data_IF_476526525808
#
_entry.id   IF_476526525808
#
_cell.length_a   1.000
_cell.length_b   1.000
_cell.length_c   1.000
_cell.angle_alpha   90.00
_cell.angle_beta   90.00
_cell.angle_gamma   90.00
#
_symmetry.space_group_name_H-M   'P 1'
#
loop_
_entity.id
_entity.type
_entity.pdbx_description
1 polymer ?
#
# COMPACT_ATOMS: atom_id res chain seq x y z
N UNK A 1 -32.86 10.50 32.43
CA UNK A 1 -33.99 9.44 31.26
C UNK A 1 -33.84 10.56 30.16
N UNK A 2 -33.69 12.26 30.43
CA UNK A 2 -33.85 12.93 29.37
C UNK A 2 -32.44 13.01 28.54
N UNK A 3 -31.52 12.63 29.05
CA UNK A 3 -29.85 12.78 28.44
C UNK A 3 -29.75 11.61 27.25
N UNK A 4 -30.71 10.89 27.69
CA UNK A 4 -30.72 9.47 26.28
C UNK A 4 -31.34 10.10 24.85
N UNK A 5 -32.27 10.80 25.54
CA UNK A 5 -33.36 11.45 24.63
C UNK A 5 -32.78 12.43 23.69
N UNK A 6 -32.14 13.18 23.87
CA UNK A 6 -31.16 14.59 23.23
C UNK A 6 -29.94 13.80 22.37
N UNK A 7 -29.26 12.84 23.00
CA UNK A 7 -28.10 12.07 22.20
C UNK A 7 -28.83 11.26 20.92
N UNK A 8 -29.69 10.57 21.21
CA UNK A 8 -30.52 10.11 20.04
C UNK A 8 -31.12 10.75 19.05
N UNK A 9 -31.65 12.17 19.63
CA UNK A 9 -31.89 12.98 18.50
C UNK A 9 -30.61 14.08 17.81
N UNK A 10 -29.66 13.85 18.05
CA UNK A 10 -28.43 14.55 17.68
C UNK A 10 -28.01 13.52 16.76
N UNK A 11 -27.85 12.20 16.88
CA UNK A 11 -27.47 11.17 16.26
C UNK A 11 -28.88 10.57 14.82
N UNK A 12 -29.50 10.86 14.96
CA UNK A 12 -30.67 11.30 13.66
C UNK A 12 -30.38 12.59 12.82
N UNK A 13 -29.89 13.67 13.30
CA UNK A 13 -29.98 14.97 12.66
C UNK A 13 -28.52 14.24 12.12
N UNK A 14 -27.53 13.83 12.52
CA UNK A 14 -26.18 14.25 11.62
C UNK A 14 -26.69 12.73 10.25
N UNK A 15 -27.63 13.26 9.61
CA UNK A 15 -27.58 12.47 8.10
C UNK A 15 -26.45 12.92 7.64
N UNK A 16 -25.67 11.88 6.45
CA UNK A 16 -24.67 12.20 6.30
C UNK A 16 -25.45 13.39 4.67
N UNK A 17 -24.72 14.46 4.27
CA UNK A 17 -25.45 15.35 3.38
C UNK A 17 -25.62 14.94 2.13
N UNK A 18 -26.76 14.60 1.59
CA UNK A 18 -27.35 13.96 0.62
C UNK A 18 -26.56 13.67 -0.63
N UNK A 19 -25.38 14.35 -0.79
CA UNK A 19 -24.54 14.55 -1.90
C UNK A 19 -23.73 13.76 -1.80
N UNK A 20 -23.23 13.46 -0.11
CA UNK A 20 -22.11 12.47 -0.13
C UNK A 20 -22.68 10.96 -0.09
N UNK A 21 -23.89 10.68 0.22
CA UNK A 21 -24.52 9.50 0.20
C UNK A 21 -24.97 9.30 -1.50
N UNK A 22 -25.43 10.45 -2.42
CA UNK A 22 -25.36 9.36 -3.30
C UNK A 22 -24.31 9.15 -4.09
N UNK A 23 -23.13 10.57 -3.90
CA UNK A 23 -21.60 9.64 -4.11
C UNK A 23 -21.34 8.52 -3.69
N UNK A 24 -21.23 8.31 -2.69
CA UNK A 24 -20.99 6.72 -1.97
C UNK A 24 -21.76 5.31 -2.81
N UNK A 25 -23.07 5.97 -3.34
CA UNK A 25 -23.88 4.69 -4.22
C UNK A 25 -23.99 4.51 -5.16
N UNK A 26 -22.93 5.68 -5.99
CA UNK A 26 -22.89 5.76 -7.57
C UNK A 26 -21.30 4.74 -7.55
N UNK A 27 -20.59 5.36 -6.05
CA UNK A 27 -18.89 4.24 -6.41
C UNK A 27 -19.30 2.75 -6.24
N UNK A 28 -20.32 2.94 -5.04
CA UNK A 28 -20.67 1.23 -4.80
C UNK A 28 -21.41 0.38 -5.86
N UNK A 29 -22.23 0.98 -6.52
CA UNK A 29 -22.56 0.69 -7.85
C UNK A 29 -21.42 0.38 -8.99
N UNK A 30 -20.41 1.36 -8.98
CA UNK A 30 -19.55 1.25 -10.53
C UNK A 30 -18.50 -0.50 -9.59
N UNK A 31 -18.26 -0.33 -7.90
CA UNK A 31 -17.70 -1.38 -8.05
C UNK A 31 -18.64 -2.62 -7.69
N UNK A 32 -19.60 -2.75 -7.98
CA UNK A 32 -20.92 -3.73 -8.11
C UNK A 32 -20.80 -4.43 -9.76
N UNK A 33 -20.75 -3.15 -10.79
CA UNK A 33 -20.32 -3.60 -11.94
C UNK A 33 -18.67 -4.20 -12.62
N UNK A 34 -17.68 -3.10 -11.84
CA UNK A 34 -16.32 -3.94 -11.95
C UNK A 34 -15.43 -4.49 -10.76
N UNK A 35 -16.00 -5.28 -10.05
CA UNK A 35 -14.77 -5.71 -8.71
C UNK A 35 -13.30 -5.77 -9.05
N UNK A 36 -13.16 -6.15 -9.90
CA UNK A 36 -11.19 -6.79 -10.47
C UNK A 36 -11.29 -5.36 -10.52
N UNK A 37 -11.24 -4.49 -11.18
CA UNK A 37 -10.83 -2.67 -11.14
C UNK A 37 -11.09 -2.40 -9.93
N UNK A 38 -11.51 -2.28 -8.83
CA UNK A 38 -11.61 -1.92 -7.37
C UNK A 38 -10.43 -2.50 -6.50
N UNK A 39 -10.39 -4.04 -6.83
CA UNK A 39 -9.84 -4.37 -6.16
C UNK A 39 -8.45 -4.85 -6.72
N UNK A 40 -7.83 -4.61 -7.84
CA UNK A 40 -6.67 -3.50 -8.31
C UNK A 40 -6.10 -2.42 -7.82
N UNK A 41 -7.49 -1.46 -7.91
CA UNK A 41 -7.04 -0.27 -7.23
C UNK A 41 -6.70 -0.82 -5.55
N UNK A 42 -7.20 -1.23 -5.01
CA UNK A 42 -6.63 -1.43 -2.90
C UNK A 42 -5.78 -1.93 -3.03
N UNK A 43 -5.39 -3.12 -3.91
CA UNK A 43 -3.85 -3.90 -3.80
C UNK A 43 -2.73 -2.86 -4.71
N UNK A 44 -2.91 -2.04 -5.48
CA UNK A 44 -2.01 -0.90 -5.26
C UNK A 44 -1.66 0.14 -4.63
N UNK A 45 -3.00 0.31 -4.08
CA UNK A 45 -3.42 1.36 -2.72
C UNK A 45 -2.10 1.10 -1.58
N UNK A 46 -1.99 -0.29 -1.24
CA UNK A 46 -1.45 -0.97 -0.60
C UNK A 46 0.36 -0.93 -0.62
N UNK A 47 0.61 -1.52 -1.97
CA UNK A 47 1.92 -1.77 -2.68
C UNK A 47 2.82 -0.48 -2.74
N UNK A 48 1.98 0.87 -3.24
CA UNK A 48 2.18 2.25 -3.68
C UNK A 48 2.62 3.05 -3.08
N UNK A 49 2.92 3.27 -1.75
CA UNK A 49 3.29 3.76 -0.67
C UNK A 49 4.35 4.80 -0.64
N UNK A 50 4.45 5.94 -0.44
CA UNK A 50 5.40 6.69 -0.25
C UNK A 50 7.23 6.20 0.02
N UNK A 51 7.16 5.06 0.53
CA UNK A 51 8.32 4.23 0.78
C UNK A 51 8.70 3.54 -0.04
N UNK A 52 7.57 3.25 -1.26
CA UNK A 52 8.23 2.71 -2.71
C UNK A 52 8.97 4.10 -3.49
N UNK A 53 8.22 5.24 -3.71
CA UNK A 53 8.44 6.57 -3.91
C UNK A 53 10.08 6.95 -3.55
N UNK A 54 10.68 7.28 -2.01
CA UNK A 54 11.39 7.30 -1.41
C UNK A 54 12.46 6.08 -1.98
N UNK A 55 12.19 4.47 -1.89
CA UNK A 55 13.31 4.19 -2.11
C UNK A 55 13.08 4.02 -3.78
N UNK A 56 12.73 4.47 -4.30
CA UNK A 56 13.46 4.81 -5.72
C UNK A 56 14.12 5.60 -5.81
N UNK A 57 13.74 7.02 -5.63
CA UNK A 57 14.49 8.19 -4.97
C UNK A 57 16.02 7.90 -5.03
N UNK A 58 16.22 7.26 -3.61
CA UNK A 58 17.19 6.41 -2.85
C UNK A 58 18.30 6.23 -3.93
N UNK A 59 17.49 4.71 -4.84
CA UNK A 59 18.53 3.86 -5.53
C UNK A 59 18.61 4.96 -6.98
N UNK A 60 18.40 5.70 -7.28
CA UNK A 60 18.15 6.61 -8.48
C UNK A 60 19.84 7.68 -8.02
N UNK A 61 19.24 7.71 -7.07
CA UNK A 61 20.26 8.82 -6.62
C UNK A 61 21.61 8.65 -6.08
N UNK A 62 21.87 7.06 -5.63
CA UNK A 62 23.19 6.74 -5.18
C UNK A 62 23.31 5.52 -6.02
N UNK A 63 22.62 4.82 -6.52
CA UNK A 63 23.21 3.75 -7.70
C UNK A 63 22.68 3.38 -8.80
N UNK A 64 22.54 5.02 -9.52
CA UNK A 64 22.29 4.95 -10.83
C UNK A 64 20.59 4.49 -11.40
N UNK A 65 19.93 5.54 -12.17
CA UNK A 65 18.73 5.06 -12.81
C UNK A 65 18.35 3.94 -13.16
N UNK A 66 18.89 3.29 -13.55
CA UNK A 66 19.54 1.95 -13.84
C UNK A 66 18.47 0.34 -12.79
N UNK A 67 19.23 1.22 -11.31
CA UNK A 67 19.11 0.49 -10.55
C UNK A 67 17.65 0.44 -10.46
N UNK A 68 17.30 1.68 -10.44
CA UNK A 68 15.54 1.90 -9.50
C UNK A 68 14.89 1.59 -10.29
N UNK A 69 14.97 1.53 -11.68
CA UNK A 69 14.06 0.89 -12.95
C UNK A 69 14.07 -0.67 -12.49
N UNK A 70 15.25 -0.98 -12.44
CA UNK A 70 15.39 -2.56 -12.17
C UNK A 70 14.38 -2.84 -11.44
N UNK A 71 14.48 -2.43 -10.58
CA UNK A 71 14.33 -2.84 -8.66
C UNK A 71 12.35 -2.27 -8.76
N UNK A 72 11.97 -1.04 -9.51
CA UNK A 72 10.63 -0.83 -10.04
C UNK A 72 10.18 -1.92 -10.71
N UNK A 73 10.39 -2.24 -11.52
CA UNK A 73 10.16 -3.79 -12.50
C UNK A 73 10.33 -4.92 -11.91
N UNK A 74 11.07 -5.13 -11.03
CA UNK A 74 10.32 -6.43 -9.80
C UNK A 74 9.41 -5.87 -8.82
N UNK A 75 9.24 -4.87 -8.55
CA UNK A 75 8.22 -4.70 -7.55
C UNK A 75 6.92 -4.64 -7.85
N UNK A 76 6.39 -4.00 -9.33
CA UNK A 76 5.85 -4.82 -10.05
C UNK A 76 5.22 -6.13 -11.05
N UNK A 77 5.96 -7.12 -10.95
CA UNK A 77 6.39 -8.14 -11.29
C UNK A 77 5.82 -9.08 -9.49
N UNK A 78 6.16 -8.78 -8.28
CA UNK A 78 6.05 -9.39 -7.11
C UNK A 78 4.56 -9.31 -7.02
N UNK A 79 2.99 -8.16 -7.77
CA UNK A 79 1.93 -8.16 -7.30
C UNK A 79 1.73 -9.67 -8.60
N UNK A 80 2.37 -9.07 -9.85
CA UNK A 80 1.82 -10.04 -10.86
C UNK A 80 1.80 -11.48 -10.28
N UNK A 81 3.37 -12.24 -9.99
CA UNK A 81 3.59 -13.14 -9.15
C UNK A 81 2.73 -14.05 -8.16
N UNK A 82 2.34 -12.68 -7.43
CA UNK A 82 1.37 -13.40 -6.02
C UNK A 82 0.24 -13.78 -6.71
N UNK A 83 -0.72 -13.12 -7.54
CA UNK A 83 -1.33 -13.36 -8.23
C UNK A 83 -1.51 -14.21 -9.29
N UNK A 84 -0.73 -14.82 -9.95
CA UNK A 84 -0.93 -15.90 -10.27
C UNK A 84 -0.47 -17.38 -9.81
N UNK A 85 0.44 -17.11 -8.65
CA UNK A 85 0.38 -18.14 -7.82
C UNK A 85 0.24 -18.30 -6.24
N UNK A 86 -0.59 -17.56 -6.10
CA UNK A 86 -1.09 -17.53 -4.63
C UNK A 86 -2.13 -18.68 -4.33
N UNK A 87 -3.03 -18.66 -5.54
CA UNK A 87 -4.23 -19.28 -5.90
C UNK A 87 -3.54 -21.03 -6.02
N UNK A 88 -2.57 -21.35 -6.57
CA UNK A 88 -1.98 -22.80 -6.78
C UNK A 88 -1.10 -23.01 -5.50
N UNK A 89 -1.18 -22.62 -5.13
CA UNK A 89 -0.03 -23.57 -3.25
C UNK A 89 -0.72 -22.62 -2.00
N UNK A 90 -1.73 -23.55 -1.80
CA UNK A 90 -2.96 -24.07 -0.70
C UNK A 90 -1.68 -24.01 0.49
N UNK A 91 -0.49 -24.25 0.39
CA UNK A 91 0.18 -24.76 1.71
C UNK A 91 0.69 -23.30 1.93
N UNK A 92 1.15 -22.37 1.14
CA UNK A 92 1.90 -21.02 1.35
C UNK A 92 0.79 -20.42 2.21
N UNK A 93 -0.51 -20.23 1.62
CA UNK A 93 -1.70 -19.74 1.83
C UNK A 93 -2.14 -20.22 3.44
N UNK A 94 -1.64 -21.21 3.74
CA UNK A 94 -2.26 -22.07 5.08
C UNK A 94 -0.99 -21.77 6.44
N UNK A 95 0.40 -21.79 5.46
CA UNK A 95 1.54 -21.53 6.40
C UNK A 95 1.51 -19.70 6.35
N UNK A 96 1.06 -19.07 5.76
CA UNK A 96 1.25 -17.65 5.70
C UNK A 96 -0.24 -17.20 6.89
N UNK A 97 -1.03 -18.12 7.17
CA UNK A 97 -2.40 -17.51 7.67
C UNK A 97 -1.98 -18.17 8.90
N UNK A 98 -0.64 -18.98 9.49
CA UNK A 98 -0.43 -19.45 10.58
C UNK A 98 -0.52 -18.28 11.89
N UNK A 99 -1.01 -18.49 12.82
CA UNK A 99 -0.81 -17.27 14.10
C UNK A 99 0.51 -16.66 14.33
N UNK A 100 1.53 -17.38 14.39
CA UNK A 100 2.67 -16.87 14.51
C UNK A 100 3.27 -15.72 13.16
N UNK A 101 2.77 -16.37 11.91
CA UNK A 101 3.31 -15.68 10.62
C UNK A 101 2.62 -14.62 10.75
N UNK A 102 0.82 -14.71 11.22
CA UNK A 102 0.32 -13.51 11.18
C UNK A 102 0.50 -12.66 12.15
N UNK A 103 1.20 -13.20 13.49
CA UNK A 103 1.78 -12.20 14.10
C UNK A 103 3.02 -11.59 13.80
N UNK A 104 3.84 -11.81 13.23
CA UNK A 104 5.05 -11.51 12.77
C UNK A 104 5.00 -10.62 11.55
N UNK A 105 4.17 -11.11 10.68
CA UNK A 105 3.92 -10.13 9.77
C UNK A 105 3.28 -8.83 10.22
N UNK A 106 2.23 -8.64 11.05
CA UNK A 106 0.91 -7.60 11.88
C UNK A 106 2.20 -6.60 12.47
N UNK A 107 3.42 -7.46 13.10
CA UNK A 107 4.85 -6.30 13.77
C UNK A 107 5.13 -5.77 12.63
N UNK A 108 5.17 -6.45 11.42
CA UNK A 108 6.14 -5.71 10.14
C UNK A 108 5.01 -4.11 9.64
N UNK A 109 3.95 -4.35 9.47
CA UNK A 109 2.89 -3.47 9.11
C UNK A 109 2.87 -2.12 10.22
N UNK A 110 3.15 -2.48 11.38
CA UNK A 110 3.55 -1.26 12.22
C UNK A 110 5.11 -0.63 11.53
N UNK A 111 5.86 -0.88 11.65
CA UNK A 111 6.94 0.11 10.74
C UNK A 111 6.42 0.24 9.13
N UNK A 112 5.73 -0.10 8.64
CA UNK A 112 5.17 0.15 7.21
C UNK A 112 4.18 1.54 7.93
N UNK A 113 3.57 1.48 8.44
CA UNK A 113 2.73 2.77 8.69
C UNK A 113 3.63 3.80 9.45
N UNK A 114 4.55 3.48 9.97
CA UNK A 114 5.54 5.01 10.27
C UNK A 114 5.92 5.09 9.09
N UNK A 115 6.42 4.58 8.54
CA UNK A 115 7.18 4.74 7.10
C UNK A 115 6.53 5.40 6.13
N UNK A 116 4.88 5.52 5.94
CA UNK A 116 4.03 6.30 5.46
C UNK A 116 4.11 7.67 6.14
N UNK A 117 4.16 7.35 7.41
CA UNK A 117 3.63 8.77 8.47
C UNK A 117 4.89 9.71 8.47
N UNK A 118 6.41 9.28 8.17
CA UNK A 118 7.41 9.44 8.52
C UNK A 118 7.58 10.58 6.55
N UNK A 119 7.49 9.94 5.87
CA UNK A 119 7.28 10.20 4.12
C UNK A 119 6.41 11.37 4.05
N UNK A 120 5.01 11.43 4.56
CA UNK A 120 4.38 12.36 4.69
C UNK A 120 4.97 13.44 5.48
N UNK A 121 5.53 13.18 6.76
CA UNK A 121 6.25 14.35 7.28
C UNK A 121 7.28 15.07 6.53
N UNK A 122 8.58 14.42 6.22
CA UNK A 122 9.31 15.30 5.12
C UNK A 122 8.88 15.47 4.14
N UNK A 123 8.26 14.75 3.12
CA UNK A 123 7.42 15.63 2.31
C UNK A 123 6.51 17.64 2.33
N UNK A 124 6.39 17.89 3.34
CA UNK A 124 5.59 19.01 3.66
C UNK A 124 6.94 20.09 4.21
N UNK A 125 8.19 19.17 4.36
CA UNK A 125 9.58 19.96 5.10
C UNK A 125 9.81 21.12 3.68
N UNK A 126 9.32 20.69 2.42
CA UNK A 126 9.41 21.72 0.92
C UNK A 126 9.06 22.42 1.03
N UNK A 127 7.37 22.43 1.87
CA UNK A 127 6.62 23.18 1.48
C UNK A 127 6.18 24.69 2.12
N UNK A 128 5.47 25.27 1.91
CA UNK A 128 5.05 26.96 2.72
C UNK A 128 4.64 26.24 4.31
N UNK A 129 3.92 25.31 4.69
CA UNK A 129 3.05 24.93 5.91
C UNK A 129 4.35 23.89 6.56
N UNK A 130 5.36 23.43 6.26
CA UNK A 130 6.70 23.03 6.89
C UNK A 130 6.59 21.68 7.71
N UNK A 131 7.24 21.20 8.08
CA UNK A 131 7.74 19.73 9.04
C UNK A 131 6.21 19.46 9.90
N UNK A 132 5.91 21.06 10.41
CA UNK A 132 5.16 21.23 11.37
C UNK A 132 3.61 20.46 11.06
N UNK A 133 3.18 21.39 9.58
CA UNK A 133 1.54 21.42 9.01
C UNK A 133 1.73 19.80 8.86
N UNK A 134 2.82 19.35 8.02
CA UNK A 134 3.25 17.91 7.50
C UNK A 134 2.69 16.97 8.91
N UNK A 135 3.10 17.20 10.06
CA UNK A 135 2.49 16.61 11.08
C UNK A 135 1.32 16.66 11.42
N UNK A 136 0.75 17.61 11.57
CA UNK A 136 -0.86 17.95 11.76
C UNK A 136 -1.50 17.32 10.75
N UNK A 137 -1.37 17.23 9.60
CA UNK A 137 -1.80 16.11 8.48
C UNK A 137 -1.82 14.81 8.44
N UNK A 138 -0.77 14.46 9.27
CA UNK A 138 -0.43 12.76 9.03
C UNK A 138 -1.18 12.48 10.50
N UNK A 139 -1.36 13.16 11.42
CA UNK A 139 -2.08 12.67 13.04
C UNK A 139 -3.26 13.10 12.36
N UNK A 140 -4.19 13.81 11.89
CA UNK A 140 -5.49 14.33 11.48
C UNK A 140 -5.81 13.51 10.66
N UNK A 141 -5.52 12.62 9.63
CA UNK A 141 -5.73 11.42 8.72
C UNK A 141 -5.85 10.25 9.47
N UNK A 142 -4.58 9.99 10.48
CA UNK A 142 -4.56 8.90 10.85
C UNK A 142 -5.96 8.90 11.95
N UNK A 143 -6.62 9.71 12.77
CA UNK A 143 -7.36 9.67 13.71
C UNK A 143 -8.27 9.98 12.79
N UNK A 144 -8.87 10.08 11.28
CA UNK A 144 -9.92 9.73 10.57
C UNK A 144 -10.06 8.45 10.16
N UNK A 145 -8.92 7.94 9.76
CA UNK A 145 -8.87 6.13 9.36
C UNK A 145 -9.21 5.55 10.86
N UNK A 146 -8.67 5.99 11.76
CA UNK A 146 -9.00 4.90 13.47
C UNK A 146 -10.23 5.03 13.32
N UNK A 147 -10.78 6.40 13.14
CA UNK A 147 -12.39 6.59 13.06
C UNK A 147 -13.41 5.49 12.34
N UNK A 148 -12.48 5.69 10.97
CA UNK A 148 -13.13 4.83 9.65
C UNK A 148 -13.60 2.93 9.91
N UNK A 149 -12.39 2.70 10.33
CA UNK A 149 -12.22 1.18 10.97
C UNK A 149 -13.25 0.69 12.05
N UNK A 150 -13.56 1.46 12.88
CA UNK A 150 -14.87 1.79 13.92
C UNK A 150 -16.09 0.93 13.27
N UNK A 151 -16.00 1.52 12.30
CA UNK A 151 -17.60 1.54 11.66
C UNK A 151 -17.91 0.54 10.48
N UNK A 152 -17.15 0.33 9.11
CA UNK A 152 -16.69 -0.55 8.22
C UNK A 152 -15.71 -1.07 7.90
N UNK A 153 -15.62 -2.44 7.93
CA UNK A 153 -14.24 -3.30 6.94
C UNK A 153 -13.72 -2.89 6.17
N UNK A 154 -13.43 -4.25 5.37
CA UNK A 154 -12.95 -4.32 3.85
C UNK A 154 -13.61 -3.60 2.72
N UNK A 155 -15.09 -3.49 2.05
CA UNK A 155 -15.28 -3.18 1.56
C UNK A 155 -15.32 -1.33 1.29
N UNK A 156 -15.18 -0.93 2.48
CA UNK A 156 -14.62 0.49 2.40
C UNK A 156 -13.56 1.36 2.27
N UNK A 157 -12.44 0.13 2.72
CA UNK A 157 -10.93 0.36 2.30
C UNK A 157 -11.21 0.64 0.62
N UNK A 158 -11.87 -1.29 0.24
CA UNK A 158 -11.58 -0.65 -1.15
C UNK A 158 -12.11 0.10 -2.00
N UNK A 159 -13.67 0.25 -1.54
CA UNK A 159 -14.19 1.56 -1.97
C UNK A 159 -13.30 2.62 -2.20
N UNK A 160 -13.17 3.40 -1.02
CA UNK A 160 -12.06 4.37 -0.66
C UNK A 160 -10.85 4.47 -1.49
N UNK A 161 -10.01 3.03 -1.92
CA UNK A 161 -8.95 2.87 -2.67
C UNK A 161 -8.99 3.18 -4.10
N UNK A 162 -10.22 2.44 -4.11
CA UNK A 162 -10.81 2.78 -5.40
C UNK A 162 -10.68 4.36 -6.23
N UNK A 163 -11.54 5.28 -5.15
CA UNK A 163 -11.73 6.37 -5.82
C UNK A 163 -10.79 7.18 -5.96
N UNK A 164 -9.70 6.71 -4.43
CA UNK A 164 -8.14 7.54 -4.51
C UNK A 164 -7.34 7.29 -5.76
N UNK A 165 -7.43 6.24 -5.72
CA UNK A 165 -6.62 5.96 -7.65
C UNK A 165 -6.43 6.49 -8.50
N UNK A 166 -8.05 6.55 -8.82
CA UNK A 166 -8.55 7.71 -9.74
C UNK A 166 -8.11 8.94 -9.97
N UNK A 167 -8.07 9.46 -8.47
CA UNK A 167 -7.56 10.92 -8.29
C UNK A 167 -6.41 10.92 -8.13
N UNK A 168 -5.61 9.84 -7.91
CA UNK A 168 -3.94 9.67 -7.93
C UNK A 168 -3.28 9.98 -9.29
N UNK A 169 -3.97 9.21 -10.25
CA UNK A 169 -3.67 8.87 -11.65
C UNK A 169 -3.80 10.53 -12.60
N UNK A 170 -5.48 11.23 -12.09
CA UNK A 170 -5.59 12.37 -12.41
C UNK A 170 -4.55 13.36 -12.02
N UNK A 171 -4.24 13.34 -11.01
CA UNK A 171 -3.09 14.36 -10.13
C UNK A 171 -2.30 14.11 -10.43
N UNK A 172 -1.45 12.71 -10.72
CA UNK A 172 -0.15 12.67 -11.25
C UNK A 172 0.14 12.77 -12.80
N UNK A 173 -1.01 12.62 -13.30
CA UNK A 173 -0.53 12.68 -15.13
C UNK A 173 -0.51 14.21 -15.06
N UNK A 174 -1.79 15.08 -14.55
CA UNK A 174 -1.43 16.57 -14.26
C UNK A 174 0.06 17.34 -13.95
N UNK A 175 0.39 16.80 -12.91
CA UNK A 175 1.92 17.32 -12.61
C UNK A 175 2.71 16.41 -13.23
N UNK A 176 2.66 16.12 -13.73
CA UNK A 176 3.81 15.64 -14.86
C UNK A 176 3.82 16.34 -15.89
N UNK A 177 2.64 16.32 -17.22
CA UNK A 177 2.49 17.40 -17.61
C UNK A 177 2.95 19.16 -17.46
N UNK A 178 2.46 19.19 -15.94
CA UNK A 178 3.26 20.54 -15.76
C UNK A 178 4.35 20.98 -15.31
N UNK A 179 5.15 20.02 -14.83
CA UNK A 179 6.60 19.52 -14.36
C UNK A 179 7.71 19.51 -16.07
N UNK A 180 6.68 19.20 -16.72
CA UNK A 180 7.77 18.70 -18.30
C UNK A 180 7.39 20.27 -18.77
N UNK A 181 6.20 20.70 -19.05
CA UNK A 181 6.15 22.23 -19.55
C UNK A 181 6.92 23.11 -18.77
N UNK A 182 6.86 23.17 -17.71
CA UNK A 182 8.07 23.86 -16.77
C UNK A 182 9.63 23.60 -16.54
N UNK A 183 10.17 22.35 -17.06
CA UNK A 183 11.06 22.32 -17.36
C UNK A 183 12.11 21.92 -18.95
N UNK A 184 10.77 22.56 -19.43
CA UNK A 184 11.54 22.21 -21.30
C UNK A 184 11.28 20.79 -21.42
N UNK A 185 11.39 19.99 -20.59
CA UNK A 185 11.72 18.38 -21.15
C UNK A 185 13.27 18.51 -20.25
N UNK A 186 14.07 18.93 -19.93
CA UNK A 186 14.93 19.37 -18.96
C UNK A 186 14.84 18.42 -17.63
N UNK A 187 15.67 17.14 -17.22
CA UNK A 187 15.28 16.53 -16.21
C UNK A 187 16.76 17.08 -15.65
N UNK A 188 16.63 16.58 -14.32
CA UNK A 188 17.92 17.08 -13.26
C UNK A 188 19.10 15.69 -13.74
N UNK A 189 20.04 16.14 -14.00
CA UNK A 189 21.24 14.67 -14.62
C UNK A 189 20.80 13.76 -13.39
N UNK A 190 20.50 12.51 -13.61
CA UNK A 190 20.76 11.88 -12.84
C UNK A 190 21.55 10.50 -13.56
N UNK A 191 22.64 10.40 -13.43
CA UNK A 191 23.56 9.48 -13.87
C UNK A 191 22.76 7.93 -14.30
N UNK A 192 22.24 7.72 -15.93
CA UNK A 192 22.00 6.61 -15.98
C UNK A 192 22.10 5.34 -15.03
N UNK A 193 23.84 5.11 -14.57
CA UNK A 193 24.14 4.25 -13.63
C UNK A 193 23.92 2.90 -14.87
N UNK A 194 24.33 2.45 -16.02
CA UNK A 194 24.45 1.76 -16.71
C UNK A 194 25.89 1.11 -16.74
N UNK A 195 26.07 0.52 -16.10
CA UNK A 195 27.21 -0.20 -14.96
C UNK A 195 27.38 -1.49 -14.20
N UNK A 196 28.19 -2.40 -13.93
CA UNK A 196 28.07 -3.72 -13.24
C UNK A 196 27.29 -3.53 -11.94
N UNK A 197 27.47 -2.20 -11.24
CA UNK A 197 27.61 -2.21 -9.64
C UNK A 197 25.88 -1.98 -9.49
N UNK A 198 25.32 -0.96 -10.63
CA UNK A 198 24.17 -0.42 -10.94
C UNK A 198 22.99 -1.67 -10.76
N UNK A 199 23.30 -2.49 -12.08
CA UNK A 199 22.13 -3.45 -12.43
C UNK A 199 22.31 -4.29 -11.43
N UNK A 200 23.41 -4.58 -10.63
CA UNK A 200 23.83 -6.06 -9.51
C UNK A 200 22.66 -5.32 -8.25
N UNK A 201 23.12 -3.76 -7.80
CA UNK A 201 21.80 -3.81 -6.96
C UNK A 201 20.75 -3.69 -7.15
N UNK A 202 20.42 -3.45 -8.40
CA UNK A 202 18.84 -3.02 -9.08
C UNK A 202 18.57 -4.88 -8.96
N UNK A 203 18.62 -5.32 -9.60
CA UNK A 203 18.83 -6.66 -8.86
C UNK A 203 18.19 -7.45 -8.05
N UNK A 204 19.62 -7.29 -7.01
CA UNK A 204 19.32 -7.73 -5.16
C UNK A 204 18.45 -7.17 -5.04
N UNK A 205 18.16 -6.23 -4.72
CA UNK A 205 17.22 -5.55 -3.90
C UNK A 205 15.60 -5.62 -4.93
N UNK A 206 15.84 -5.61 -6.08
CA UNK A 206 14.50 -6.16 -6.95
C UNK A 206 13.97 -8.08 -6.14
N UNK A 207 14.96 -8.45 -6.77
CA UNK A 207 14.97 -9.87 -6.22
C UNK A 207 14.24 -10.05 -5.01
N UNK A 208 14.82 -9.03 -3.66
CA UNK A 208 14.11 -9.29 -2.47
C UNK A 208 12.89 -8.54 -2.18
N UNK A 209 11.85 -8.16 -2.95
CA UNK A 209 10.65 -7.58 -2.76
C UNK A 209 9.74 -8.72 -3.65
N UNK A 210 10.19 -9.62 -4.51
CA UNK A 210 9.62 -10.54 -5.46
C UNK A 210 8.43 -11.34 -4.55
N UNK A 211 8.68 -11.96 -3.03
CA UNK A 211 8.05 -12.41 -2.11
C UNK A 211 7.43 -11.76 -1.30
N UNK A 212 7.41 -10.44 -1.33
CA UNK A 212 6.78 -8.75 -0.70
C UNK A 212 5.44 -9.17 -0.12
N UNK A 213 4.55 -9.37 -1.57
CA UNK A 213 3.00 -9.95 -1.53
C UNK A 213 2.46 -10.75 -0.37
N UNK A 214 3.23 -11.99 -0.47
CA UNK A 214 2.68 -13.39 0.41
C UNK A 214 3.10 -12.80 2.10
N UNK A 215 3.46 -11.87 2.20
CA UNK A 215 3.83 -11.17 3.88
C UNK A 215 2.29 -10.69 4.27
N UNK A 216 1.73 -10.20 2.96
CA UNK A 216 0.52 -9.29 3.57
C UNK A 216 -0.90 -9.86 4.08
N UNK A 217 -0.95 -9.60 4.97
CA UNK A 217 -2.69 -10.37 5.07
C UNK A 217 -3.93 -9.97 4.50
N UNK A 218 -3.68 -8.35 4.34
CA UNK A 218 -5.01 -7.82 3.54
C UNK A 218 -4.57 -8.78 2.09
N UNK A 219 -4.06 -9.30 1.59
CA UNK A 219 -4.09 -9.54 -0.01
C UNK A 219 -4.65 -10.94 0.36
N UNK A 220 -4.31 -11.89 1.21
CA UNK A 220 -5.58 -12.74 1.74
C UNK A 220 -6.75 -12.84 2.31
N UNK A 221 -6.78 -11.87 2.87
CA UNK A 221 -8.60 -11.42 3.51
C UNK A 221 -9.09 -10.79 1.94
N UNK A 222 -8.28 -9.88 1.24
CA UNK A 222 -8.96 -9.65 -0.21
C UNK A 222 -9.54 -11.19 -0.63
N UNK A 223 -8.58 -12.04 -1.22
CA UNK A 223 -9.35 -13.43 -1.72
C UNK A 223 -10.35 -14.15 -0.83
N UNK A 224 -10.56 -13.87 0.22
CA UNK A 224 -11.25 -14.45 1.65
C UNK A 224 -12.49 -13.57 1.37
N UNK A 225 -12.40 -11.97 1.04
CA UNK A 225 -13.68 -11.48 1.33
C UNK A 225 -14.40 -11.55 0.07
N UNK A 226 -13.99 -11.88 -1.22
CA UNK A 226 -14.48 -12.01 -2.94
C UNK A 226 -15.01 -13.38 -3.04
N UNK A 227 -14.29 -14.44 -2.39
CA UNK A 227 -14.75 -15.98 -2.04
C UNK A 227 -16.48 -16.18 -1.23
N UNK A 228 -16.29 -14.60 -0.16
CA UNK A 228 -17.35 -14.96 0.53
C UNK A 228 -18.27 -13.98 0.03
N UNK A 229 -18.61 -13.62 -1.00
CA UNK A 229 -19.69 -12.05 -0.96
C UNK A 229 -21.21 -12.44 -1.56
N UNK A 230 -21.41 -12.90 -0.78
CA UNK A 230 -23.40 -13.25 -1.08
C UNK A 230 -24.38 -12.06 -1.02
N UNK A 231 -23.50 -10.73 -1.59
CA UNK A 231 -24.34 -9.47 -1.19
C UNK A 231 -25.04 -9.29 -2.48
N UNK A 232 -24.94 -10.38 -3.63
CA UNK A 232 -25.29 -10.62 -5.01
C UNK A 232 -24.65 -9.71 -5.62
N UNK A 233 -23.15 -9.20 -5.55
CA UNK A 233 -22.31 -8.57 -6.29
C UNK A 233 -21.50 -9.79 -7.22
N UNK A 234 -21.05 -9.16 -8.11
CA UNK A 234 -19.94 -10.59 -9.49
C UNK A 234 -18.99 -10.49 -8.30
N UNK A 235 -18.75 -11.83 -8.35
CA UNK A 235 -17.28 -12.14 -7.73
C UNK A 235 -16.24 -11.63 -8.79
N UNK A 236 -15.20 -10.85 -7.92
CA UNK A 236 -13.88 -10.10 -9.10
C UNK A 236 -13.12 -11.36 -9.40
N UNK A 237 -12.12 -11.22 -10.62
CA UNK A 237 -11.25 -11.97 -10.90
C UNK A 237 -10.10 -11.57 -10.00
N UNK A 238 -9.48 -12.02 -8.80
CA UNK A 238 -8.56 -11.67 -7.77
C UNK A 238 -7.11 -12.45 -8.63
N UNK A 239 -6.89 -12.76 -9.46
CA UNK A 239 -5.39 -13.10 -10.26
C UNK A 239 -5.94 -11.98 -11.34
N UNK A 240 -6.93 -11.29 -11.94
CA UNK A 240 -6.94 -10.52 -12.89
C UNK A 240 -6.28 -8.84 -11.84
N UNK A 241 -7.19 -8.96 -10.94
CA UNK A 241 -7.07 -7.41 -9.77
C UNK A 241 -5.62 -7.91 -9.69
N UNK A 242 -4.56 -8.60 -9.28
CA UNK A 242 -3.00 -8.70 -9.30
C UNK A 242 -2.46 -8.45 -10.49
N UNK A 243 -2.60 -8.66 -11.20
CA UNK A 243 -1.91 -8.64 -12.78
C UNK A 243 -1.75 -7.26 -13.11
N UNK A 244 -3.43 -6.86 -13.08
CA UNK A 244 -3.63 -5.00 -13.27
C UNK A 244 -2.94 -4.56 -11.99
N UNK A 245 -3.07 -4.90 -11.29
CA UNK A 245 -2.59 -3.79 -9.56
C UNK A 245 -0.92 -3.54 -10.20
N UNK A 246 -0.23 -4.87 -10.70
CA UNK A 246 1.21 -4.61 -10.88
C UNK A 246 1.62 -3.95 -11.98
N UNK A 247 0.34 -4.20 -13.24
CA UNK A 247 1.24 -3.00 -14.48
C UNK A 247 0.79 -1.77 -14.14
N UNK A 248 -0.76 -1.17 -12.90
CA UNK A 248 -0.47 -0.15 -12.66
C UNK A 248 0.26 0.60 -11.64
N UNK A 249 1.23 -0.55 -10.80
CA UNK A 249 2.07 0.14 -10.43
C UNK A 249 3.54 0.39 -10.86
N UNK A 250 3.73 -0.63 -11.98
CA UNK A 250 4.16 -0.35 -13.05
C UNK A 250 4.17 1.12 -13.82
N UNK A 251 3.30 1.64 -13.96
CA UNK A 251 2.82 2.75 -14.52
C UNK A 251 2.95 3.57 -13.85
N UNK A 252 2.83 4.19 -12.61
CA UNK A 252 2.84 4.99 -11.57
C UNK A 252 4.19 5.02 -10.84
N UNK A 253 5.24 3.99 -10.70
CA UNK A 253 6.32 4.15 -10.75
C UNK A 253 7.19 5.16 -11.53
N UNK A 254 6.89 4.93 -13.00
CA UNK A 254 7.46 5.78 -14.12
C UNK A 254 6.76 7.10 -14.03
N UNK A 255 5.38 7.24 -14.22
CA UNK A 255 5.14 8.47 -13.54
C UNK A 255 5.82 9.36 -12.44
N UNK A 256 5.91 8.67 -11.34
CA UNK A 256 6.70 9.11 -10.13
C UNK A 256 8.18 9.78 -10.15
N UNK A 257 8.90 8.30 -10.90
CA UNK A 257 9.95 8.90 -11.44
C UNK A 257 10.31 10.58 -11.99
N UNK A 258 9.78 11.06 -12.91
CA UNK A 258 9.59 11.45 -13.65
C UNK A 258 9.44 13.07 -12.53
N UNK A 259 8.67 12.66 -11.55
CA UNK A 259 8.74 13.63 -10.05
C UNK A 259 9.24 13.96 -9.58
N UNK A 260 10.50 12.93 -9.28
CA UNK A 260 11.58 12.77 -8.27
C UNK A 260 12.28 13.03 -8.64
N UNK A 261 12.80 13.74 -10.67
CA UNK A 261 14.01 14.72 -11.37
C UNK A 261 13.70 15.60 -11.50
N UNK A 262 12.75 16.23 -11.21
CA UNK A 262 11.86 17.51 -11.87
C UNK A 262 12.23 18.28 -10.71
N UNK A 263 13.04 19.63 -10.26
CA UNK A 263 13.06 20.98 -9.48
C UNK A 263 11.71 21.76 -9.65
N UNK A 264 10.96 21.67 -9.03
CA UNK A 264 9.51 22.80 -9.31
C UNK A 264 9.40 24.23 -8.63
N UNK A 265 8.49 24.79 -9.08
CA UNK A 265 8.03 25.71 -8.38
C UNK A 265 7.41 25.56 -7.17
N UNK A 266 7.42 26.50 -6.27
CA UNK A 266 6.49 26.41 -5.13
C UNK A 266 5.42 26.10 -4.91
N UNK A 267 4.40 26.55 -6.26
CA UNK A 267 3.44 25.77 -6.22
C UNK A 267 3.58 24.66 -6.73
N UNK A 268 3.97 23.99 -7.78
CA UNK A 268 4.28 22.74 -7.83
C UNK A 268 4.42 21.65 -6.77
N UNK A 269 5.52 22.22 -6.21
CA UNK A 269 6.06 21.16 -5.07
C UNK A 269 5.24 20.84 -3.78
N UNK A 270 3.75 22.35 -3.97
CA UNK A 270 3.02 22.03 -3.30
C UNK A 270 1.48 20.75 -3.55
N UNK A 271 1.79 21.21 -4.63
CA UNK A 271 1.21 20.07 -5.41
C UNK A 271 1.30 18.57 -5.62
N UNK A 272 2.63 18.26 -5.50
CA UNK A 272 3.62 17.25 -5.69
C UNK A 272 3.16 16.51 -4.41
N UNK A 273 3.42 17.64 -2.99
CA UNK A 273 2.97 16.96 -1.63
C UNK A 273 1.59 17.18 -1.45
N UNK A 274 0.48 17.19 -2.32
CA UNK A 274 -0.80 16.96 -2.07
C UNK A 274 -1.18 15.56 -2.51
N UNK A 275 -0.67 15.25 -3.82
CA UNK A 275 -0.36 13.94 -4.69
C UNK A 275 -0.23 12.81 -3.73
N UNK A 276 1.05 13.08 -3.13
CA UNK A 276 2.10 12.11 -2.53
C UNK A 276 1.56 11.70 -1.36
N UNK A 277 0.58 13.16 -0.72
CA UNK A 277 0.17 13.03 0.51
C UNK A 277 -1.49 11.92 0.42
N UNK A 278 -1.81 12.11 -0.27
CA UNK A 278 -2.62 11.39 -0.92
C UNK A 278 -2.44 9.54 -0.99
N UNK A 279 -1.81 9.60 -2.07
CA UNK A 279 -0.71 7.90 -2.68
C UNK A 279 -0.69 7.50 -0.57
N UNK A 280 0.13 8.43 0.04
CA UNK A 280 0.47 7.59 1.47
C UNK A 280 -1.10 7.47 2.14
N UNK A 281 -1.75 8.27 2.62
CA UNK A 281 -3.27 8.25 2.97
C UNK A 281 -3.84 6.94 2.92
N UNK A 282 -3.84 6.74 1.02
CA UNK A 282 -3.92 5.57 0.75
C UNK A 282 -3.62 4.04 1.32
N UNK A 283 -2.13 4.08 1.31
CA UNK A 283 -1.37 3.15 1.50
C UNK A 283 -1.56 3.00 2.80
N UNK A 284 -1.69 4.25 3.81
CA UNK A 284 -1.53 4.16 5.31
C UNK A 284 -3.36 3.40 6.13
N UNK A 285 -3.92 3.65 5.18
CA UNK A 285 -5.73 3.12 5.53
C UNK A 285 -5.60 1.12 5.67
N UNK A 286 -4.72 1.30 4.63
CA UNK A 286 -4.52 -0.55 4.22
C UNK A 286 -3.76 -0.83 5.50
N UNK A 287 -2.77 -0.66 5.75
CA UNK A 287 -2.06 -1.09 7.03
C UNK A 287 -2.66 -0.99 8.24
N UNK A 288 -3.38 0.19 8.54
CA UNK A 288 -3.79 0.03 9.48
C UNK A 288 -5.39 -1.26 10.09
N UNK A 289 -5.69 -1.41 8.72
CA UNK A 289 -6.65 -2.22 8.89
C UNK A 289 -5.88 -3.30 8.68
N UNK A 290 -4.46 -3.98 8.28
CA UNK A 290 -4.20 -4.94 8.24
C UNK A 290 -3.48 -5.06 9.55
N UNK A 291 -3.34 -4.54 10.77
CA UNK A 291 -3.55 -4.68 12.17
C UNK A 291 -4.60 -5.00 12.38
N UNK A 292 -5.51 -4.70 12.41
CA UNK A 292 -6.48 -4.84 12.37
C UNK A 292 -7.18 -6.36 12.23
N UNK A 293 -6.62 -6.95 11.00
CA UNK A 293 -7.34 -7.97 10.53
C UNK A 293 -6.32 -9.04 11.38
N UNK A 294 -5.17 -8.82 11.48
CA UNK A 294 -3.77 -9.70 12.50
C UNK A 294 -4.31 -9.80 14.17
N UNK A 295 -4.68 -8.71 14.51
CA UNK A 295 -5.16 -8.70 16.12
C UNK A 295 -5.85 -8.88 16.38
N UNK A 296 -7.51 -8.45 15.35
CA UNK A 296 -8.67 -8.45 15.53
C UNK A 296 -9.08 -7.09 16.12
N UNK A 297 -10.50 -6.98 16.17
CA UNK A 297 -11.15 -5.61 16.47
C UNK A 297 -10.37 -4.93 17.77
N UNK A 298 -10.49 -5.23 18.90
CA UNK A 298 -10.05 -4.63 19.91
C UNK A 298 -8.38 -4.48 20.03
N UNK A 299 -7.93 -5.81 20.09
CA UNK A 299 -6.15 -5.80 19.86
C UNK A 299 -5.84 -4.93 18.84
N UNK A 300 -6.44 -5.02 17.63
CA UNK A 300 -5.78 -4.33 16.67
C UNK A 300 -5.87 -2.96 16.33
N UNK A 301 -6.69 -2.67 17.33
CA UNK A 301 -7.29 -0.84 17.13
C UNK A 301 -6.86 -0.16 18.18
N UNK A 302 -6.47 -0.84 19.32
CA UNK A 302 -5.36 -0.88 20.20
C UNK A 302 -3.78 -0.11 20.23
N UNK A 303 -3.75 -1.55 19.06
CA UNK A 303 -1.88 -1.28 18.48
C UNK A 303 -1.84 -0.10 17.23
N UNK A 304 -2.88 0.02 16.47
CA UNK A 304 -3.21 1.31 15.47
C UNK A 304 -3.08 2.33 16.35
N UNK A 305 -3.38 2.70 17.62
CA UNK A 305 -3.55 4.10 18.49
C UNK A 305 -2.05 4.06 18.89
N UNK A 306 -1.60 2.70 19.52
CA UNK A 306 -0.24 2.49 19.41
C UNK A 306 1.07 3.25 18.62
N UNK A 307 0.84 2.94 17.61
CA UNK A 307 1.63 2.71 16.37
C UNK A 307 1.18 4.28 15.83
N UNK A 308 0.19 4.98 15.84
CA UNK A 308 0.26 6.35 15.65
C UNK A 308 1.00 7.23 17.01
N UNK A 309 0.73 7.04 17.91
CA UNK A 309 0.88 8.26 18.86
C UNK A 309 2.37 7.71 19.14
N UNK A 310 3.13 6.73 18.81
CA UNK A 310 4.51 6.26 19.16
C UNK A 310 5.61 6.83 18.16
N UNK A 311 4.95 7.27 17.07
CA UNK A 311 5.55 7.39 15.87
C UNK A 311 6.66 8.39 16.26
N UNK A 312 6.13 9.60 17.09
CA UNK A 312 7.32 10.48 17.04
C UNK A 312 8.60 10.20 18.23
N UNK A 313 8.41 8.99 18.80
CA UNK A 313 9.16 8.87 20.00
C UNK A 313 10.17 7.77 19.54
N UNK A 314 9.79 6.58 18.74
CA UNK A 314 10.39 5.55 18.31
C UNK A 314 10.88 5.85 16.92
N UNK A 315 10.51 6.66 16.21
CA UNK A 315 11.59 7.06 14.84
C UNK A 315 12.79 7.41 15.18
N UNK A 316 12.84 8.31 16.19
CA UNK A 316 14.30 9.27 16.81
C UNK A 316 15.13 8.19 17.31
N UNK A 317 14.63 6.86 18.02
CA UNK A 317 15.34 6.77 18.52
C UNK A 317 16.07 4.69 17.88
N UNK A 318 15.74 5.35 16.63
CA UNK A 318 16.62 4.36 15.83
C UNK A 318 15.76 2.81 15.25
N UNK A 319 14.43 2.47 15.76
CA UNK A 319 13.77 1.70 15.94
C UNK A 319 13.67 1.33 13.82
N UNK A 320 13.57 2.18 13.12
CA UNK A 320 13.65 1.56 11.77
C UNK A 320 14.75 0.72 11.01
N UNK A 321 16.18 0.74 11.94
CA UNK A 321 17.14 -0.45 11.57
C UNK A 321 16.63 -1.69 12.41
N UNK A 322 15.95 -1.94 13.29
CA UNK A 322 15.36 -2.87 13.31
C UNK A 322 14.39 -3.26 12.20
N UNK A 323 13.50 -2.61 11.61
CA UNK A 323 12.60 -2.72 10.32
C UNK A 323 13.35 -3.24 9.32
N UNK A 324 14.47 -2.37 8.45
CA UNK A 324 15.76 -3.25 7.75
C UNK A 324 15.95 -4.78 7.93
N UNK A 325 16.23 -5.00 9.01
CA UNK A 325 16.49 -6.56 9.44
C UNK A 325 15.79 -7.45 9.39
N UNK A 326 14.56 -6.86 9.69
CA UNK A 326 13.27 -7.94 9.81
C UNK A 326 12.78 -8.13 8.37
N UNK A 327 12.55 -6.92 7.62
CA UNK A 327 12.50 -7.02 6.49
C UNK A 327 13.55 -7.49 4.99
N UNK A 328 14.74 -7.98 5.73
CA UNK A 328 15.33 -9.30 5.13
C UNK A 328 15.22 -10.71 5.39
N UNK A 329 15.04 -10.61 6.85
CA UNK A 329 14.82 -11.69 7.42
C UNK A 329 13.69 -12.55 6.84
N UNK A 330 12.56 -11.23 6.70
CA UNK A 330 10.99 -11.62 5.97
C UNK A 330 11.27 -12.59 4.79
N UNK A 331 12.34 -12.13 3.64
CA UNK A 331 12.67 -12.43 2.55
C UNK A 331 13.50 -13.67 2.58
N UNK A 332 14.15 -14.48 3.53
CA UNK A 332 14.10 -15.33 3.93
C UNK A 332 13.22 -16.59 4.47
N UNK A 333 12.87 -16.07 5.16
CA UNK A 333 11.63 -16.89 5.56
C UNK A 333 10.68 -17.29 4.31
N UNK A 334 10.03 -16.38 4.21
CA UNK A 334 9.13 -16.62 2.30
C UNK A 334 9.50 -17.71 1.70
N UNK A 335 11.20 -17.56 1.57
CA UNK A 335 11.51 -17.99 0.17
C UNK A 335 11.91 -19.83 0.71
N UNK A 336 11.92 -19.86 2.27
CA UNK A 336 11.81 -21.33 2.43
C UNK A 336 10.62 -21.37 2.52
N UNK A 337 9.84 -20.98 2.92
CA UNK A 337 8.22 -21.49 3.15
C UNK A 337 7.69 -21.81 1.52
N UNK A 338 8.30 -20.94 0.39
CA UNK A 338 7.78 -21.22 -0.79
C UNK A 338 8.26 -22.73 -1.17
N UNK A 339 9.40 -22.51 -0.97
CA UNK A 339 10.54 -24.01 -1.35
C UNK A 339 9.71 -24.99 -1.21
N UNK A 340 9.52 -25.30 0.34
CA UNK A 340 8.87 -26.18 1.02
C UNK A 340 7.93 -26.28 0.69
N UNK A 341 6.89 -25.99 0.31
CA UNK A 341 5.19 -25.67 -0.11
C UNK A 341 5.00 -26.67 -1.49
N UNK A 342 6.60 -26.01 -3.06
CA UNK A 342 6.93 -26.34 -4.15
C UNK A 342 6.63 -28.54 -3.54
N UNK A 343 8.03 -28.60 -2.52
CA UNK A 343 8.41 -29.88 -2.28
C UNK A 343 6.88 -30.40 -2.06
N UNK A 344 6.18 -30.17 -0.95
CA UNK A 344 4.96 -30.85 -0.20
C UNK A 344 4.18 -31.13 -1.31
N UNK A 345 3.84 -30.29 -2.21
CA UNK A 345 3.08 -30.17 -3.44
C UNK A 345 3.17 -31.37 -4.76
N UNK A 346 4.73 -31.70 -4.67
CA UNK A 346 5.09 -32.49 -5.61
C UNK A 346 5.03 -33.92 -5.10
N UNK A 347 5.47 -34.14 -3.55
CA UNK A 347 4.70 -35.64 -2.86
C UNK A 347 3.85 -35.58 -2.71
N UNK A 348 2.99 -35.00 -2.43
CA UNK A 348 1.50 -35.26 -2.73
C UNK A 348 0.68 -35.67 -3.96
N UNK A 349 1.60 -35.44 -5.07
CA UNK A 349 0.85 -35.33 -6.32
C UNK A 349 1.65 -37.26 -6.37
N UNK A 350 2.23 -36.96 -6.15
CA UNK A 350 3.47 -38.92 -6.53
C UNK A 350 2.29 -39.64 -5.64
N UNK A 351 1.74 -38.92 -4.61
CA UNK A 351 0.92 -40.82 -3.54
C UNK A 351 -0.52 -40.41 -4.40
N UNK A 352 -1.07 -39.31 -4.94
CA UNK A 352 -1.78 -39.76 -5.73
C UNK A 352 -2.56 -39.94 -6.85
N UNK A 353 -0.93 -40.23 -7.77
CA UNK A 353 -0.77 -40.94 -8.91
C UNK A 353 -0.27 -42.25 -8.71
N UNK A 354 0.49 -42.37 -7.41
CA UNK A 354 0.43 -44.08 -7.44
C UNK A 354 -0.64 -45.14 -6.49
N UNK A 355 -2.02 -43.89 -5.86
CA UNK A 355 -3.79 -44.69 -6.16
C UNK A 355 -4.35 -44.95 -7.40
#
# INVERSE_FOLDING_TARGET
LKIRGAASRALRQARPKEGVFRMYQKIKNKFKANPTLFYACSIVASWAGVGSLMNFRTLATSNGATAAIIWAVFNSLSCILFGLFAEYIPTVRHIMQSKVMFYFIGFLTMFQTWTQMSGIYEIFGDTPIGTQGGMVIVYATCAIFLLMLLKDGMIRNVLSDGFSWVVVYGLLAVVVVAALVHTHGNFVNIDPGLNAAGIQTGLYKGFLLLPGPFTYPYYYSLFSYNDKNDDGTRHGNMKMSFVLAGVMFGVYMVLAALLTWVNFSPLLNTLKAILITIIALSSLSTYLYSEYLVFGKKVGFALDVFTVASWQILIPLGVMGIWTLMSEIRVYIIVAVLMASVVLHLVSDEKEGAR
#
